data_IF_219979365021
#
_entry.id   IF_219979365021
#
_cell.length_a   1.000
_cell.length_b   1.000
_cell.length_c   1.000
_cell.angle_alpha   90.00
_cell.angle_beta   90.00
_cell.angle_gamma   90.00
#
_symmetry.space_group_name_H-M   'P 1'
#
loop_
_entity.id
_entity.type
_entity.pdbx_description
1 polymer ?
#
# COMPACT_ATOMS: atom_id res chain seq x y z
N UNK A 1 1.12 10.41 5.95
CA UNK A 1 0.54 11.42 5.12
C UNK A 1 0.03 12.44 5.40
N UNK A 2 0.33 13.55 4.95
CA UNK A 2 -0.06 15.27 5.33
C UNK A 2 -1.36 16.02 4.70
N UNK A 3 -1.85 15.19 3.28
CA UNK A 3 -2.87 15.14 2.50
C UNK A 3 -2.74 14.29 1.39
N UNK A 4 -3.89 14.43 1.12
CA UNK A 4 -4.56 13.46 -0.54
C UNK A 4 -5.17 14.55 -1.06
N UNK A 5 -5.28 14.07 -2.49
CA UNK A 5 -6.33 14.37 -3.54
C UNK A 5 -7.36 14.53 -3.61
N UNK A 6 -8.04 14.02 -2.47
CA UNK A 6 -9.61 13.64 -2.42
C UNK A 6 -10.30 14.21 -0.80
N UNK A 7 -8.72 14.72 -0.38
CA UNK A 7 -8.96 14.86 1.52
C UNK A 7 -7.93 15.85 1.78
N UNK A 8 -8.66 17.21 2.21
CA UNK A 8 -7.64 18.41 2.70
C UNK A 8 -7.28 18.24 3.87
N UNK A 9 -8.12 17.97 4.91
CA UNK A 9 -8.41 17.86 6.03
C UNK A 9 -7.93 16.65 7.03
N UNK A 10 -6.59 16.38 6.48
CA UNK A 10 -6.41 15.52 7.86
C UNK A 10 -5.49 15.59 8.79
N UNK A 11 -6.20 15.76 10.45
CA UNK A 11 -5.27 16.04 11.83
C UNK A 11 -3.65 15.78 11.72
N UNK A 12 -3.57 16.80 11.58
CA UNK A 12 -1.72 17.56 12.33
C UNK A 12 -1.63 16.26 13.17
N UNK A 13 -0.45 15.38 13.26
CA UNK A 13 -0.30 14.08 13.80
C UNK A 13 1.24 13.85 14.17
N UNK A 14 1.72 13.71 15.53
CA UNK A 14 3.01 13.16 15.51
C UNK A 14 2.84 12.15 15.14
N UNK A 15 3.45 12.12 13.86
CA UNK A 15 4.18 11.01 13.23
C UNK A 15 5.09 9.96 13.64
N UNK A 16 5.84 9.95 14.47
CA UNK A 16 6.45 9.16 15.27
C UNK A 16 5.53 8.39 16.29
N UNK A 17 5.05 9.00 16.71
CA UNK A 17 3.93 8.58 18.00
C UNK A 17 3.32 7.03 17.09
N UNK A 18 2.52 7.89 16.12
CA UNK A 18 1.88 7.68 14.94
C UNK A 18 2.15 5.87 14.77
N UNK A 19 3.57 5.87 14.68
CA UNK A 19 4.29 4.75 13.97
C UNK A 19 3.97 3.72 15.31
N UNK A 20 4.78 4.69 15.93
CA UNK A 20 4.57 3.37 17.70
C UNK A 20 3.25 2.96 17.72
N UNK A 21 2.17 3.70 17.66
CA UNK A 21 0.98 3.31 18.11
C UNK A 21 0.25 1.59 16.86
N UNK A 22 0.72 2.16 15.79
CA UNK A 22 0.42 1.26 14.45
C UNK A 22 1.14 -0.21 14.93
N UNK A 23 2.47 0.18 14.86
CA UNK A 23 3.39 -1.19 15.90
C UNK A 23 2.76 -2.29 17.45
N UNK A 24 2.19 -1.08 18.38
CA UNK A 24 1.33 -1.64 19.13
C UNK A 24 0.29 -2.31 19.30
N UNK A 25 -0.46 -1.67 18.30
CA UNK A 25 -1.74 -2.05 17.73
C UNK A 25 -1.77 -3.06 16.96
N UNK A 26 -0.61 -3.39 16.31
CA UNK A 26 -0.26 -4.76 15.46
C UNK A 26 -0.83 -4.71 13.64
N UNK A 27 -0.33 -3.73 13.70
CA UNK A 27 0.12 -3.25 12.17
C UNK A 27 0.90 -4.44 12.08
N UNK A 28 1.70 -4.87 10.48
CA UNK A 28 2.35 -5.95 10.29
C UNK A 28 3.21 -5.21 9.33
N UNK A 29 3.05 -4.04 8.72
CA UNK A 29 3.57 -3.02 7.86
C UNK A 29 3.59 -1.77 7.73
N UNK A 30 4.21 -0.35 8.08
CA UNK A 30 3.96 0.69 7.78
C UNK A 30 4.02 1.36 6.35
N UNK A 31 3.12 1.84 5.25
CA UNK A 31 3.77 2.64 4.30
C UNK A 31 3.72 4.21 4.73
N UNK A 32 4.62 5.02 4.46
CA UNK A 32 5.16 6.26 4.21
C UNK A 32 5.26 6.53 2.88
N UNK A 33 4.47 7.64 2.87
CA UNK A 33 4.56 8.67 1.42
C UNK A 33 5.49 9.56 1.08
N UNK A 34 6.52 9.67 0.02
CA UNK A 34 7.63 10.08 -0.12
C UNK A 34 7.25 11.27 -1.31
N UNK A 35 6.14 11.25 -1.95
CA UNK A 35 5.74 12.33 -2.95
C UNK A 35 5.41 13.19 -2.28
N UNK A 36 6.11 15.43 -2.44
CA UNK A 36 5.94 15.88 -1.83
C UNK A 36 4.97 16.68 -2.59
N UNK A 37 4.49 16.46 -3.72
CA UNK A 37 3.36 17.45 -4.57
C UNK A 37 1.88 17.65 -4.09
N UNK A 38 1.72 15.93 -3.89
CA UNK A 38 0.65 15.63 -3.89
C UNK A 38 -0.08 14.92 -2.57
N UNK A 39 1.08 14.18 -1.86
CA UNK A 39 0.73 13.75 -0.23
C UNK A 39 1.48 14.41 0.51
N UNK A 40 2.80 15.53 0.58
CA UNK A 40 3.19 16.55 1.12
C UNK A 40 4.36 14.80 2.18
N UNK A 41 5.19 14.62 1.18
CA UNK A 41 5.91 13.50 1.55
C UNK A 41 7.16 14.00 1.41
N UNK A 42 8.19 13.35 2.07
CA UNK A 42 9.68 12.99 1.51
C UNK A 42 10.52 12.16 1.73
N UNK A 43 11.60 11.98 1.14
CA UNK A 43 12.39 11.06 1.87
C UNK A 43 13.26 11.50 2.84
N UNK A 44 13.24 12.16 3.67
CA UNK A 44 14.02 12.77 4.85
C UNK A 44 13.03 12.30 5.90
N UNK A 45 11.77 12.53 5.80
CA UNK A 45 10.48 12.02 6.68
C UNK A 45 10.81 10.20 6.19
N UNK A 46 11.18 9.73 4.84
CA UNK A 46 11.07 7.99 5.21
C UNK A 46 12.12 7.79 5.98
N UNK A 47 13.08 8.44 6.38
CA UNK A 47 14.57 8.17 6.62
C UNK A 47 14.10 8.35 8.11
N UNK A 48 13.90 9.37 8.26
CA UNK A 48 13.83 9.38 9.80
C UNK A 48 12.76 8.68 10.76
N UNK A 49 11.22 8.62 10.05
CA UNK A 49 10.73 7.38 10.23
C UNK A 49 10.73 6.06 10.48
N UNK A 50 11.48 4.96 9.45
CA UNK A 50 12.16 3.86 9.39
C UNK A 50 13.03 3.49 10.57
N UNK A 51 13.77 4.68 11.32
CA UNK A 51 14.54 4.45 12.64
C UNK A 51 13.75 4.34 13.67
N UNK A 52 12.31 4.95 13.93
CA UNK A 52 10.98 4.20 14.74
C UNK A 52 10.65 3.54 15.44
N UNK A 53 10.85 2.22 13.69
CA UNK A 53 9.82 0.88 14.01
C UNK A 53 10.09 -0.06 13.84
N UNK A 54 10.14 -0.97 14.24
CA UNK A 54 10.75 -2.73 13.39
C UNK A 54 10.10 -3.32 12.61
N UNK A 55 8.75 -2.73 11.89
CA UNK A 55 8.21 -3.22 11.07
C UNK A 55 8.60 -2.70 9.61
N UNK A 56 8.62 -3.52 8.42
CA UNK A 56 8.69 -3.13 7.18
C UNK A 56 8.39 -2.24 6.94
N UNK A 57 8.97 -1.30 6.21
CA UNK A 57 8.26 0.52 5.69
C UNK A 57 8.53 0.07 4.25
N UNK A 58 7.50 0.25 3.46
CA UNK A 58 6.92 0.57 2.52
C UNK A 58 7.01 2.12 2.10
N UNK A 59 8.28 2.25 1.17
CA UNK A 59 8.53 3.65 0.44
C UNK A 59 7.15 3.73 -1.03
N UNK A 60 6.02 4.77 -0.66
CA UNK A 60 5.27 4.75 -1.24
C UNK A 60 4.90 6.61 -2.16
N UNK A 61 5.45 5.88 -3.48
CA UNK A 61 5.85 7.18 -4.08
C UNK A 61 5.46 6.50 -5.98
N UNK A 62 5.41 7.74 -6.72
CA UNK A 62 5.35 7.36 -8.09
C UNK A 62 6.60 6.95 -8.89
N UNK A 63 6.96 5.60 -8.75
CA UNK A 63 8.43 5.12 -8.93
C UNK A 63 8.57 5.08 -10.69
N UNK A 64 9.51 5.26 -11.41
CA UNK A 64 9.79 5.57 -12.84
C UNK A 64 10.79 5.42 -13.31
N UNK A 65 11.86 5.68 -12.46
CA UNK A 65 13.43 5.89 -12.38
C UNK A 65 14.04 4.78 -11.54
N UNK A 66 15.37 3.78 -11.55
CA UNK A 66 16.07 3.09 -10.50
C UNK A 66 16.34 4.14 -9.79
N UNK A 67 17.10 5.29 -9.87
CA UNK A 67 17.53 6.06 -8.96
C UNK A 67 16.44 6.32 -7.51
N UNK A 68 15.29 6.56 -7.80
CA UNK A 68 14.23 6.92 -6.76
C UNK A 68 14.09 5.31 -5.78
N UNK A 69 14.47 4.29 -6.71
CA UNK A 69 14.70 2.78 -5.56
C UNK A 69 16.27 2.94 -4.78
N UNK A 70 16.88 3.60 -5.35
CA UNK A 70 17.84 3.73 -5.05
C UNK A 70 18.06 4.86 -3.40
N UNK A 71 17.43 5.76 -3.76
CA UNK A 71 16.55 6.53 -2.47
C UNK A 71 16.03 6.12 -1.54
N UNK A 72 15.40 5.16 -2.00
CA UNK A 72 14.44 4.34 -1.25
C UNK A 72 14.82 3.48 -0.08
N UNK A 73 15.68 2.85 -0.89
CA UNK A 73 16.57 1.65 -0.04
C UNK A 73 17.90 3.10 1.35
N UNK A 74 17.99 3.74 0.52
CA UNK A 74 19.13 4.31 1.41
C UNK A 74 18.39 5.38 2.60
N UNK A 75 17.19 5.47 2.28
CA UNK A 75 16.23 5.92 3.65
C UNK A 75 15.67 4.87 4.50
N UNK A 76 15.91 3.38 4.15
CA UNK A 76 15.49 2.46 5.15
C UNK A 76 14.22 1.83 4.99
N UNK A 77 14.13 2.11 3.05
CA UNK A 77 12.81 1.46 3.25
C UNK A 77 13.03 -0.35 2.70
N UNK A 78 11.92 -1.32 2.99
CA UNK A 78 12.42 -2.78 3.16
C UNK A 78 11.43 -3.03 1.48
N UNK A 79 10.70 -2.23 1.31
CA UNK A 79 9.51 -2.06 0.40
C UNK A 79 9.52 -1.01 -0.74
N UNK A 80 8.97 -1.29 -2.34
CA UNK A 80 8.27 -0.19 -2.42
C UNK A 80 7.69 -0.31 -3.41
N UNK A 81 6.79 1.08 -3.97
CA UNK A 81 5.82 0.68 -5.04
C UNK A 81 5.91 0.68 -6.15
N UNK A 82 5.46 -0.36 -6.99
CA UNK A 82 5.37 -0.18 -8.94
C UNK A 82 3.81 0.12 -9.03
N UNK A 83 3.60 1.36 -9.70
CA UNK A 83 2.05 1.08 -10.32
C UNK A 83 2.32 1.01 -11.29
N UNK A 84 1.40 0.08 -12.19
CA UNK A 84 1.07 -0.41 -13.46
C UNK A 84 0.65 0.61 -14.01
N UNK A 85 0.17 1.42 -13.56
CA UNK A 85 -1.18 2.33 -14.88
C UNK A 85 -0.20 3.31 -15.29
N UNK A 86 1.36 3.66 -14.67
CA UNK A 86 2.47 4.86 -15.12
C UNK A 86 3.46 4.18 -16.19
N UNK A 87 3.77 2.66 -16.11
CA UNK A 87 4.59 2.57 -16.45
C UNK A 87 4.37 1.48 -17.56
N UNK A 88 5.35 1.54 -18.69
CA UNK A 88 5.10 0.84 -19.87
C UNK A 88 6.01 -0.99 -19.50
N UNK A 89 4.94 -1.79 -19.99
CA UNK A 89 5.35 -3.32 -19.72
C UNK A 89 6.92 -3.27 -19.55
N UNK A 90 7.66 -2.76 -20.18
CA UNK A 90 9.44 -2.57 -20.20
C UNK A 90 10.02 -2.14 -18.67
N UNK A 91 9.56 -0.96 -18.59
CA UNK A 91 9.97 -0.47 -17.30
C UNK A 91 9.15 -0.90 -16.04
N UNK A 92 7.88 -1.46 -16.32
CA UNK A 92 7.83 -2.12 -15.04
C UNK A 92 8.92 -3.76 -14.59
N UNK A 93 8.96 -4.15 -15.92
CA UNK A 93 10.04 -5.52 -15.85
C UNK A 93 11.45 -4.99 -15.22
N UNK A 94 11.80 -3.53 -16.01
CA UNK A 94 12.95 -3.48 -15.63
C UNK A 94 13.18 -2.75 -14.11
N UNK A 95 12.44 -2.55 -13.47
CA UNK A 95 12.29 -1.46 -11.99
C UNK A 95 11.65 -2.73 -11.28
N UNK A 96 11.06 -3.87 -11.55
CA UNK A 96 10.60 -4.79 -10.62
C UNK A 96 11.94 -5.51 -10.28
N UNK A 97 12.83 -6.01 -11.25
CA UNK A 97 13.97 -6.44 -11.17
C UNK A 97 14.90 -5.98 -10.82
N UNK A 98 15.19 -4.51 -10.89
CA UNK A 98 16.15 -3.83 -10.37
C UNK A 98 15.46 -3.58 -8.93
N UNK A 99 14.67 -3.52 -8.32
CA UNK A 99 14.55 -3.64 -6.88
C UNK A 99 14.44 -4.80 -6.63
N UNK A 100 13.97 -5.92 -6.82
CA UNK A 100 14.51 -7.19 -6.17
C UNK A 100 16.07 -7.46 -6.31
N UNK A 101 16.57 -7.38 -7.12
CA UNK A 101 18.32 -7.05 -7.18
C UNK A 101 19.07 -6.32 -5.61
N UNK A 102 18.44 -5.22 -5.53
CA UNK A 102 18.40 -4.71 -4.47
C UNK A 102 18.18 -5.13 -2.76
N UNK A 103 17.39 -6.61 -3.32
CA UNK A 103 16.74 -6.96 -1.80
C UNK A 103 15.70 -6.60 -1.52
N UNK A 104 15.24 -5.51 -1.69
CA UNK A 104 13.81 -5.03 -1.98
C UNK A 104 12.61 -5.19 -1.99
N UNK A 105 11.50 -6.14 -1.20
CA UNK A 105 9.77 -6.00 -1.71
C UNK A 105 9.15 -5.43 -2.65
N UNK A 106 8.78 -5.90 -3.43
CA UNK A 106 7.76 -4.45 -4.10
C UNK A 106 6.14 -4.95 -4.47
N UNK A 107 5.78 -3.82 -3.76
CA UNK A 107 4.11 -4.09 -3.85
C UNK A 107 3.93 -3.27 -5.54
N UNK A 108 3.08 -4.30 -5.89
CA UNK A 108 2.40 -3.96 -7.30
C UNK A 108 1.41 -3.23 -7.54
N UNK A 109 1.18 -2.19 -7.86
CA UNK A 109 -0.32 -1.50 -7.78
C UNK A 109 -0.71 -2.39 -9.18
N UNK A 110 -2.43 -2.23 -8.95
CA UNK A 110 -3.27 -2.48 -9.99
C UNK A 110 -4.61 -1.75 -9.62
N UNK A 111 -4.96 -1.37 -11.13
CA UNK A 111 -6.34 -0.92 -11.11
C UNK A 111 -7.46 -1.78 -11.69
N UNK A 112 -7.14 -2.55 -12.77
CA UNK A 112 -7.96 -3.10 -13.35
C UNK A 112 -6.99 -4.84 -13.53
N UNK A 113 -8.23 -5.61 -13.97
CA UNK A 113 -7.76 -7.35 -14.98
C UNK A 113 -6.72 -7.29 -15.91
N UNK A 114 -6.30 -6.32 -16.78
CA UNK A 114 -5.21 -6.05 -17.69
C UNK A 114 -4.04 -5.79 -17.02
N UNK A 115 -4.02 -4.77 -16.03
CA UNK A 115 -3.14 -4.34 -15.61
C UNK A 115 -2.40 -5.61 -14.03
N UNK A 116 -3.52 -6.80 -13.83
CA UNK A 116 -3.02 -7.52 -12.80
C UNK A 116 -2.64 -8.58 -13.45
N UNK A 117 -2.50 -8.81 -15.35
CA UNK A 117 -2.51 -10.06 -16.07
C UNK A 117 -0.83 -9.32 -16.54
N UNK A 118 -0.69 -8.08 -16.34
CA UNK A 118 0.82 -7.50 -16.70
C UNK A 118 1.82 -7.76 -15.16
N UNK A 119 0.74 -7.36 -14.27
CA UNK A 119 1.43 -7.80 -12.68
C UNK A 119 2.31 -9.39 -12.56
N UNK A 120 1.40 -9.88 -13.19
CA UNK A 120 1.51 -11.69 -13.32
C UNK A 120 2.78 -12.08 -14.26
N UNK A 121 3.21 -11.49 -15.59
CA UNK A 121 3.81 -11.35 -16.46
C UNK A 121 5.52 -10.83 -16.10
N UNK A 122 5.64 -10.06 -14.71
CA UNK A 122 6.89 -9.74 -14.40
C UNK A 122 6.69 -10.80 -12.78
N UNK A 123 6.30 -11.66 -13.03
CA UNK A 123 6.01 -12.66 -11.67
C UNK A 123 5.77 -11.78 -10.20
N UNK A 124 5.12 -11.23 -10.12
CA UNK A 124 4.66 -10.30 -9.11
C UNK A 124 4.52 -11.03 -7.87
N UNK A 125 5.18 -11.00 -6.70
CA UNK A 125 4.77 -11.79 -5.84
C UNK A 125 3.80 -11.14 -4.76
N UNK A 126 3.67 -9.86 -4.92
CA UNK A 126 2.70 -9.31 -3.88
C UNK A 126 2.13 -7.67 -4.55
N UNK A 127 0.70 -8.20 -4.44
CA UNK A 127 0.36 -7.48 -5.60
C UNK A 127 -1.03 -6.56 -4.70
N UNK A 128 -1.35 -5.37 -4.99
CA UNK A 128 -2.37 -4.53 -4.23
C UNK A 128 -3.06 -4.00 -5.33
N UNK A 129 -4.60 -4.36 -4.95
CA UNK A 129 -5.90 -3.69 -5.70
C UNK A 129 -6.29 -2.22 -5.29
N UNK A 130 -5.95 -1.35 -6.30
CA UNK A 130 -6.73 0.13 -5.68
C UNK A 130 -8.35 -0.22 -6.19
N UNK A 131 -8.71 -0.04 -5.28
CA UNK A 131 -10.56 0.38 -5.48
C UNK A 131 -10.45 1.62 -5.25
N UNK A 132 -9.66 2.80 -5.60
CA UNK A 132 -9.70 4.26 -5.81
C UNK A 132 -9.62 4.03 -7.91
N UNK A 133 -10.93 4.56 -8.51
CA UNK A 133 -10.40 4.85 -9.61
C UNK A 133 -10.01 6.13 -9.85
N UNK A 134 -8.90 6.61 -10.32
CA UNK A 134 -8.27 7.07 -10.68
C UNK A 134 -8.51 8.06 -11.47
N UNK A 135 -9.69 7.97 -12.46
CA UNK A 135 -10.29 8.91 -13.69
C UNK A 135 -11.18 9.79 -12.41
N UNK A 136 -12.23 9.29 -12.09
CA UNK A 136 -13.74 9.75 -11.32
C UNK A 136 -13.71 9.99 -9.97
N UNK A 137 -12.07 9.22 -9.02
CA UNK A 137 -11.78 9.89 -7.83
C UNK A 137 -12.74 9.02 -7.05
N UNK A 138 -14.13 8.44 -7.40
CA UNK A 138 -15.04 7.15 -7.01
C UNK A 138 -13.90 5.94 -6.29
N UNK A 139 -14.52 5.48 -5.18
CA UNK A 139 -13.96 4.46 -4.24
C UNK A 139 -14.92 3.81 -4.43
N UNK A 140 -14.83 1.92 -4.83
CA UNK A 140 -15.84 1.14 -4.04
C UNK A 140 -14.94 -0.06 -3.67
N UNK A 141 -14.93 -0.42 -2.45
CA UNK A 141 -14.31 -1.44 -2.17
C UNK A 141 -14.65 -2.78 -2.42
N UNK A 142 -15.42 -2.97 -3.36
CA UNK A 142 -15.93 -4.59 -3.51
C UNK A 142 -15.58 -4.66 -4.99
N UNK A 143 -14.71 -3.30 -5.89
CA UNK A 143 -13.81 -3.41 -6.63
C UNK A 143 -12.89 -4.77 -6.82
N UNK A 144 -12.31 -5.04 -5.39
CA UNK A 144 -11.07 -6.24 -5.16
C UNK A 144 -12.04 -7.46 -5.36
N UNK A 145 -12.99 -7.63 -5.27
CA UNK A 145 -13.96 -8.69 -5.71
C UNK A 145 -13.60 -9.23 -6.82
N UNK A 146 -14.06 -8.04 -7.83
CA UNK A 146 -14.35 -8.24 -9.26
C UNK A 146 -12.91 -8.53 -10.00
N UNK A 147 -11.68 -7.85 -9.50
CA UNK A 147 -10.74 -8.05 -10.09
C UNK A 147 -10.13 -9.17 -9.48
N UNK A 148 -9.97 -9.78 -8.55
CA UNK A 148 -9.43 -11.12 -7.84
C UNK A 148 -10.41 -12.61 -8.10
N UNK A 149 -11.51 -12.20 -8.65
CA UNK A 149 -12.27 -13.57 -8.52
C UNK A 149 -12.00 -14.62 -9.84
N UNK A 150 -10.82 -14.54 -10.47
CA UNK A 150 -9.96 -15.79 -11.11
C UNK A 150 -8.79 -15.60 -10.64
N UNK A 151 -7.69 -15.36 -9.81
CA UNK A 151 -6.73 -14.73 -9.30
C UNK A 151 -5.92 -16.16 -9.48
N UNK A 152 -4.96 -16.20 -9.47
CA UNK A 152 -3.65 -17.38 -9.66
C UNK A 152 -2.94 -17.35 -7.79
N UNK A 153 -3.00 -18.47 -7.81
CA UNK A 153 -2.33 -19.13 -6.66
C UNK A 153 -0.43 -18.65 -6.79
N UNK A 154 0.17 -18.53 -5.56
CA UNK A 154 0.99 -18.25 -5.06
C UNK A 154 1.95 -16.72 -5.30
N UNK A 155 0.55 -15.97 -5.25
CA UNK A 155 0.34 -14.46 -5.32
C UNK A 155 -0.05 -14.05 -4.00
N UNK A 156 0.41 -13.07 -3.36
CA UNK A 156 0.14 -12.33 -2.00
C UNK A 156 -0.54 -10.89 -2.64
N UNK A 157 -2.04 -10.70 -1.90
CA UNK A 157 -2.96 -9.90 -2.65
C UNK A 157 -3.52 -9.31 -2.03
N UNK A 158 -2.88 -7.66 -1.67
CA UNK A 158 -3.20 -6.68 -0.61
C UNK A 158 -4.58 -5.54 -1.47
N UNK A 159 -6.04 -5.63 -0.52
CA UNK A 159 -6.75 -4.47 -0.88
C UNK A 159 -6.50 -3.09 -0.40
N UNK A 160 -6.19 -1.94 -1.41
CA UNK A 160 -6.29 -0.64 -1.04
C UNK A 160 -7.28 0.10 -1.29
N UNK A 161 -7.69 1.36 -0.52
CA UNK A 161 -8.34 2.37 -0.84
C UNK A 161 -9.48 1.98 -0.04
N UNK A 162 -10.59 3.11 -0.03
CA UNK A 162 -12.08 2.63 0.51
C UNK A 162 -12.01 1.95 1.75
N UNK A 163 -11.49 1.39 2.74
CA UNK A 163 -11.55 1.07 3.40
C UNK A 163 -11.80 1.89 4.98
N UNK A 164 -12.68 2.01 5.43
CA UNK A 164 -13.20 3.37 6.17
C UNK A 164 -13.42 2.07 7.50
N UNK A 165 -13.92 0.99 7.47
CA UNK A 165 -14.59 0.18 9.21
C UNK A 165 -14.44 -1.46 8.68
N UNK A 166 -14.59 -2.29 9.83
CA UNK A 166 -14.52 -3.38 9.76
C UNK A 166 -15.52 -3.92 8.42
N UNK A 167 -16.91 -3.43 8.31
CA UNK A 167 -17.54 -3.93 7.38
C UNK A 167 -17.46 -3.88 6.10
N UNK A 168 -16.35 -3.32 5.83
CA UNK A 168 -15.59 -2.75 4.27
C UNK A 168 -14.90 -3.72 4.09
N UNK A 169 -13.91 -4.51 5.28
CA UNK A 169 -13.25 -5.58 5.54
C UNK A 169 -13.86 -7.17 4.75
N UNK A 170 -15.59 -7.16 5.50
CA UNK A 170 -16.16 -8.10 5.95
C UNK A 170 -16.58 -8.15 3.82
N UNK A 171 -17.14 -7.11 3.39
CA UNK A 171 -17.07 -7.43 2.05
C UNK A 171 -16.44 -7.61 1.30
N UNK A 172 -15.00 -7.65 1.62
CA UNK A 172 -13.76 -8.06 0.50
C UNK A 172 -13.19 -9.32 1.23
N UNK A 173 -13.74 -10.05 2.18
CA UNK A 173 -13.01 -11.21 2.61
C UNK A 173 -12.97 -12.33 2.13
N UNK A 174 -14.21 -12.56 1.48
CA UNK A 174 -14.29 -14.04 0.18
C UNK A 174 -13.61 -13.69 -0.86
N UNK A 175 -12.83 -12.33 -1.67
CA UNK A 175 -11.74 -12.67 -2.63
C UNK A 175 -10.69 -13.38 -2.34
N UNK A 176 -10.60 -13.65 -1.17
CA UNK A 176 -8.87 -14.36 -0.35
C UNK A 176 -7.80 -13.17 -0.57
N UNK A 177 -7.92 -12.31 -0.29
CA UNK A 177 -7.14 -11.36 0.32
C UNK A 177 -6.13 -11.53 1.32
N UNK A 178 -5.04 -11.47 1.14
CA UNK A 178 -3.75 -11.37 2.64
C UNK A 178 -3.83 -10.17 3.38
N UNK A 179 -4.05 -9.26 2.49
CA UNK A 179 -4.01 -7.97 3.84
C UNK A 179 -4.61 -6.82 3.52
N UNK A 180 -4.26 -5.73 3.85
CA UNK A 180 -5.18 -4.21 4.01
C UNK A 180 -4.02 -3.14 3.55
N UNK A 181 -4.39 -2.37 3.21
CA UNK A 181 -3.46 -1.28 2.99
C UNK A 181 -4.23 -0.05 3.20
N UNK A 182 -4.25 0.24 4.03
CA UNK A 182 -5.45 1.41 5.08
C UNK A 182 -4.65 2.93 5.39
N UNK A 183 -5.06 3.99 4.89
CA UNK A 183 -4.68 5.25 5.55
C UNK A 183 -5.10 5.85 5.86
N UNK A 184 -6.31 6.96 5.30
CA UNK A 184 -7.19 8.07 5.32
C UNK A 184 -8.22 7.70 6.71
N UNK A 185 -8.57 6.14 6.83
CA UNK A 185 -9.31 5.76 8.24
C UNK A 185 -8.50 5.87 9.56
N UNK A 186 -7.33 5.40 9.18
CA UNK A 186 -6.38 5.31 10.36
C UNK A 186 -5.78 6.64 10.56
N UNK A 187 -5.60 7.77 9.98
CA UNK A 187 -5.28 8.86 10.29
C UNK A 187 -6.24 9.96 10.53
N UNK A 188 -7.89 9.81 10.56
CA UNK A 188 -8.66 10.11 10.67
C UNK A 188 -8.97 9.67 12.39
N UNK A 189 -8.72 8.42 12.86
CA UNK A 189 -9.42 7.42 13.82
C UNK A 189 -8.42 7.79 15.02
N UNK A 190 -9.35 8.54 16.08
CA UNK A 190 -8.79 8.91 17.55
C UNK A 190 -8.48 7.73 18.41
N UNK A 191 -8.95 7.01 18.28
CA UNK A 191 -8.82 5.26 19.40
C UNK A 191 -8.40 4.16 18.06
N UNK A 192 -6.98 4.19 18.26
CA UNK A 192 -6.24 3.67 17.17
C UNK A 192 -6.04 2.10 17.95
N UNK A 193 -6.01 1.87 19.18
CA UNK A 193 -5.92 0.71 20.31
C UNK A 193 -7.66 -0.15 20.02
N UNK A 194 -8.62 0.44 19.13
CA UNK A 194 -9.66 -0.56 19.74
C UNK A 194 -9.96 -0.95 18.06
N UNK A 195 -9.31 0.86 17.00
CA UNK A 195 -9.85 0.51 15.49
C UNK A 195 -9.02 -0.40 14.76
N UNK A 196 -7.52 -0.54 15.34
CA UNK A 196 -6.69 -1.44 14.14
C UNK A 196 -7.09 -2.96 14.81
N UNK A 197 -7.23 -3.14 15.78
CA UNK A 197 -7.48 -4.72 15.74
C UNK A 197 -8.53 -5.36 15.26
N UNK A 198 -9.91 -4.37 14.68
CA UNK A 198 -10.96 -4.61 14.60
C UNK A 198 -10.99 -4.81 12.96
N UNK A 199 -9.89 -3.93 12.55
CA UNK A 199 -9.87 -4.49 11.10
C UNK A 199 -8.49 -6.03 10.32
N UNK A 200 -8.52 -6.27 11.49
CA UNK A 200 -7.60 -7.31 11.49
C UNK A 200 -8.78 -8.71 10.46
N UNK A 201 -8.08 -9.09 9.67
CA UNK A 201 -8.19 -10.69 8.80
C UNK A 201 -8.65 -11.41 9.89
N UNK A 202 -10.13 -12.18 10.50
CA UNK A 202 -9.76 -13.44 10.75
C UNK A 202 -9.70 -14.13 9.57
N UNK A 203 -8.64 -15.12 9.62
CA UNK A 203 -8.75 -16.35 8.20
C UNK A 203 -10.03 -17.02 8.94
N UNK A 204 -11.05 -17.11 8.24
CA UNK A 204 -11.45 -18.30 8.39
C UNK A 204 -11.24 -19.66 8.24
N UNK A 205 -11.20 -20.41 9.49
CA UNK A 205 -10.71 -21.45 9.08
C UNK A 205 -11.32 -22.83 8.13
N UNK A 206 -11.24 -22.92 7.01
CA UNK A 206 -11.60 -23.85 6.28
C UNK A 206 -11.40 -25.12 6.84
#
# INVERSE_FOLDING_TARGET
KSKSPTVNDLPERDLSQQISDYEKYGANAVSILTDEKYFGGSFERLQALTTKTTLPVLCKDFIIDPLQIDVAKQAGASMILLIVNILSDKQLKDLYNYAISQNLEVLIEVHDRHELERAYKVNAKLIGVNNRDLKRFVTNVEHTNTILENKKPNHHYISESGIHDASDVRKILHSGIDGLLIGEALMRCDNLSEFLPQLKMQKVKS
#
